data_IF_955380247171
#
_entry.id   IF_955380247171
#
_cell.length_a   1.000
_cell.length_b   1.000
_cell.length_c   1.000
_cell.angle_alpha   90.00
_cell.angle_beta   90.00
_cell.angle_gamma   90.00
#
_symmetry.space_group_name_H-M   'P 1'
#
loop_
_entity.id
_entity.type
_entity.pdbx_description
1 polymer ?
#
# COMPACT_ATOMS: atom_id res chain seq x y z
N UNK A 1 -24.67 10.05 -20.58
CA UNK A 1 -24.71 8.83 -19.42
C UNK A 1 -23.98 7.61 -20.30
N UNK A 2 -22.31 8.23 -19.33
CA UNK A 2 -21.36 7.38 -19.89
C UNK A 2 -21.44 6.35 -18.91
N UNK A 3 -21.55 5.20 -19.26
CA UNK A 3 -21.40 3.73 -18.54
C UNK A 3 -20.01 3.50 -18.40
N UNK A 4 -19.78 4.34 -17.08
CA UNK A 4 -18.09 3.39 -16.63
C UNK A 4 -18.62 2.00 -16.42
N UNK A 5 -17.24 1.20 -17.31
CA UNK A 5 -17.39 0.14 -17.31
C UNK A 5 -16.21 -0.33 -16.38
N UNK A 6 -15.70 -0.04 -15.92
CA UNK A 6 -14.58 -0.86 -14.64
C UNK A 6 -15.61 -1.00 -13.32
N UNK A 7 -15.55 -2.71 -13.42
CA UNK A 7 -15.89 -3.12 -11.91
C UNK A 7 -15.35 -2.75 -11.31
N UNK A 8 -15.66 -2.08 -10.31
CA UNK A 8 -15.14 -1.58 -9.28
C UNK A 8 -15.41 -2.94 -8.03
N UNK A 9 -14.40 -4.25 -8.63
CA UNK A 9 -14.44 -5.05 -7.37
C UNK A 9 -14.02 -4.53 -6.19
N UNK A 10 -14.81 -3.90 -5.39
CA UNK A 10 -14.40 -4.02 -4.11
C UNK A 10 -13.78 -4.54 -3.38
N UNK A 11 -12.29 -5.37 -3.67
CA UNK A 11 -11.23 -6.06 -3.34
C UNK A 11 -11.36 -5.58 -1.93
N UNK A 12 -11.23 -5.67 -0.96
CA UNK A 12 -11.30 -5.41 -0.02
C UNK A 12 -9.59 -5.73 0.34
N UNK A 13 -8.35 -5.09 -0.10
CA UNK A 13 -7.44 -5.65 -0.03
C UNK A 13 -6.69 -4.26 -0.19
N UNK A 14 -5.28 -4.37 0.45
CA UNK A 14 -4.36 -3.43 0.63
C UNK A 14 -3.28 -3.43 -0.32
N UNK A 15 -2.50 -2.75 -1.03
CA UNK A 15 -1.23 -3.04 -1.84
C UNK A 15 0.03 -2.47 -0.97
N UNK A 16 0.89 -3.00 -0.90
CA UNK A 16 1.83 -2.57 -0.64
C UNK A 16 3.38 -2.62 -1.72
N UNK A 17 4.27 -1.33 -1.06
CA UNK A 17 5.37 -0.93 -1.79
C UNK A 17 6.64 -1.94 -0.87
N UNK A 18 7.26 -2.67 -1.41
CA UNK A 18 8.32 -2.78 -0.57
C UNK A 18 9.80 -3.22 -1.29
N UNK A 19 10.97 -2.30 -0.45
CA UNK A 19 11.94 -1.97 -0.64
C UNK A 19 13.23 -2.75 -0.57
N UNK A 20 14.02 -3.19 -1.29
CA UNK A 20 15.19 -4.09 -0.38
C UNK A 20 16.69 -3.45 -1.48
N UNK A 21 17.72 -3.52 -0.32
CA UNK A 21 18.80 -2.84 -0.98
C UNK A 21 19.91 -3.57 -2.44
N UNK A 22 19.10 -4.68 -2.49
CA UNK A 22 19.57 -5.56 -3.46
C UNK A 22 19.00 -6.60 -3.73
N UNK A 23 18.89 -7.72 -4.76
CA UNK A 23 18.71 -8.76 -4.89
C UNK A 23 18.64 -9.73 -4.02
N UNK A 24 20.08 -9.86 -3.77
CA UNK A 24 20.53 -10.91 -2.69
C UNK A 24 20.16 -10.57 -0.71
N UNK A 25 19.56 -9.55 -0.90
CA UNK A 25 19.28 -8.78 0.52
C UNK A 25 17.81 -9.15 0.66
N UNK A 26 16.91 -9.88 -0.31
CA UNK A 26 15.53 -9.65 0.02
C UNK A 26 15.51 -10.66 0.99
N UNK A 27 15.70 -12.18 0.92
CA UNK A 27 15.68 -13.02 1.67
C UNK A 27 16.14 -12.70 3.33
N UNK A 28 17.34 -12.43 3.69
CA UNK A 28 17.86 -11.73 4.98
C UNK A 28 17.46 -10.79 5.65
N UNK A 29 16.66 -9.32 4.83
CA UNK A 29 16.01 -8.33 5.12
C UNK A 29 14.99 -9.09 6.45
N UNK A 30 14.15 -9.61 5.08
CA UNK A 30 12.93 -10.19 5.44
C UNK A 30 12.85 -11.29 6.55
N UNK A 31 14.19 -12.10 6.61
CA UNK A 31 13.80 -13.48 7.93
C UNK A 31 14.29 -12.46 8.81
N UNK A 32 14.91 -11.57 8.90
CA UNK A 32 15.36 -10.77 10.26
C UNK A 32 14.19 -10.00 10.86
N UNK A 33 13.17 -9.05 10.03
CA UNK A 33 11.90 -8.36 10.22
C UNK A 33 10.85 -9.51 10.34
N UNK A 34 10.54 -10.31 10.04
CA UNK A 34 9.83 -11.07 10.29
C UNK A 34 9.33 -11.50 11.60
N UNK A 35 7.95 -11.83 12.20
CA UNK A 35 7.47 -11.69 13.22
C UNK A 35 7.82 -12.98 14.08
N UNK A 36 8.82 -13.34 15.11
CA UNK A 36 9.52 -14.39 15.39
C UNK A 36 8.38 -15.43 16.28
N UNK A 37 7.01 -14.78 16.65
CA UNK A 37 5.99 -15.35 17.18
C UNK A 37 4.86 -16.31 16.15
N UNK A 38 5.61 -15.97 14.73
CA UNK A 38 4.50 -16.59 13.62
C UNK A 38 5.88 -17.39 13.45
N UNK A 39 4.38 -18.65 13.99
CA UNK A 39 5.35 -20.34 13.73
C UNK A 39 5.33 -20.56 12.22
N UNK A 40 6.06 -21.31 11.68
CA UNK A 40 6.03 -21.98 10.29
C UNK A 40 4.82 -22.51 9.93
N UNK A 41 4.05 -22.79 11.07
CA UNK A 41 2.80 -23.83 10.61
C UNK A 41 1.62 -22.61 10.79
N UNK A 42 1.80 -21.82 10.62
CA UNK A 42 0.88 -20.30 10.63
C UNK A 42 1.14 -19.85 9.12
N UNK A 43 -0.30 -20.28 8.50
CA UNK A 43 -0.32 -20.09 6.77
C UNK A 43 -1.55 -19.97 6.53
N UNK A 44 -1.38 -18.71 5.27
CA UNK A 44 -2.54 -19.02 4.20
C UNK A 44 -1.72 -19.87 3.00
N UNK A 45 -1.17 -21.48 3.43
CA UNK A 45 -0.85 -22.20 2.30
C UNK A 45 0.17 -23.69 2.89
N UNK A 46 0.62 -24.29 2.50
CA UNK A 46 1.76 -24.95 2.93
C UNK A 46 2.88 -24.53 3.47
N UNK A 47 3.16 -23.50 3.01
CA UNK A 47 4.64 -23.15 2.98
C UNK A 47 5.25 -21.84 4.06
N UNK A 48 4.07 -21.34 4.59
CA UNK A 48 3.62 -20.06 5.69
C UNK A 48 4.15 -18.74 4.77
N UNK A 49 3.26 -18.03 5.54
CA UNK A 49 3.62 -16.23 5.01
C UNK A 49 5.33 -15.57 4.57
N UNK A 50 6.04 -15.95 5.37
CA UNK A 50 7.47 -16.09 4.95
C UNK A 50 7.91 -16.59 3.47
N UNK A 51 7.42 -17.57 3.13
CA UNK A 51 8.02 -18.26 1.89
C UNK A 51 6.64 -17.66 0.67
N UNK A 52 5.24 -17.48 1.48
CA UNK A 52 4.36 -16.76 0.47
C UNK A 52 5.03 -15.46 0.02
N UNK A 53 5.14 -14.93 0.94
CA UNK A 53 5.86 -13.24 0.67
C UNK A 53 7.14 -13.21 -0.42
N UNK A 54 8.04 -14.91 -0.14
CA UNK A 54 9.20 -14.66 -0.80
C UNK A 54 9.16 -15.15 -2.04
N UNK A 55 8.20 -15.59 -2.40
CA UNK A 55 7.41 -16.19 -3.72
C UNK A 55 6.82 -15.27 -4.59
N UNK A 56 6.08 -14.34 -3.95
CA UNK A 56 5.32 -13.37 -4.55
C UNK A 56 6.55 -12.23 -4.94
N UNK A 57 7.41 -11.93 -4.12
CA UNK A 57 8.28 -10.82 -4.77
C UNK A 57 9.33 -11.29 -5.41
N UNK A 58 9.22 -13.21 -5.96
CA UNK A 58 10.46 -13.29 -7.01
C UNK A 58 9.45 -13.49 -8.25
N UNK A 59 8.15 -13.71 -8.10
CA UNK A 59 7.56 -12.42 -8.95
C UNK A 59 6.88 -12.03 -9.76
N UNK A 60 6.88 -11.13 -8.51
CA UNK A 60 6.76 -9.61 -9.40
C UNK A 60 7.86 -8.31 -9.73
N UNK A 61 6.92 -7.59 -10.83
CA UNK A 61 7.98 -6.79 -11.68
C UNK A 61 8.33 -5.73 -10.60
N UNK A 62 9.63 -5.75 -11.24
CA UNK A 62 11.03 -4.36 -10.42
C UNK A 62 10.21 -3.04 -11.05
N UNK A 63 9.65 -2.44 -9.65
CA UNK A 63 8.80 -1.05 -10.13
C UNK A 63 10.11 0.19 -10.25
N UNK A 64 9.85 0.70 -11.68
CA UNK A 64 10.86 1.96 -11.29
C UNK A 64 9.93 3.02 -10.68
N UNK A 65 11.03 4.72 -10.62
CA UNK A 65 10.64 5.69 -9.89
C UNK A 65 9.11 6.18 -10.74
N UNK A 66 8.77 5.51 -12.16
CA UNK A 66 7.92 6.55 -13.02
C UNK A 66 6.72 5.28 -12.32
N UNK A 67 6.72 4.12 -12.30
CA UNK A 67 5.34 3.05 -12.22
C UNK A 67 4.69 3.17 -10.63
N UNK A 68 6.18 3.85 -9.35
CA UNK A 68 5.67 4.33 -8.18
C UNK A 68 4.87 5.64 -8.05
N UNK A 69 4.91 6.54 -9.21
CA UNK A 69 4.38 7.78 -9.11
C UNK A 69 2.78 7.50 -10.05
N UNK A 70 3.13 6.60 -11.00
CA UNK A 70 1.72 5.99 -11.65
C UNK A 70 0.77 5.15 -10.44
N UNK A 71 1.00 4.52 -9.50
CA UNK A 71 0.50 4.03 -8.52
C UNK A 71 0.26 5.47 -7.67
N UNK A 72 0.96 6.25 -7.69
CA UNK A 72 0.32 6.66 -6.51
C UNK A 72 -0.80 7.79 -7.02
N UNK A 73 -0.69 8.36 -8.07
CA UNK A 73 -1.96 8.89 -8.88
C UNK A 73 -2.55 8.59 -8.98
N UNK A 74 -3.00 6.45 -9.18
CA UNK A 74 -4.01 5.54 -9.34
C UNK A 74 -4.25 5.86 -8.21
N UNK A 75 -3.74 5.64 -7.21
CA UNK A 75 -4.32 5.54 -5.32
C UNK A 75 -4.53 6.84 -5.11
N UNK A 76 -4.55 7.87 -5.83
CA UNK A 76 -5.27 8.95 -4.99
C UNK A 76 -6.74 9.47 -4.43
N UNK A 77 -7.48 7.94 -4.51
CA UNK A 77 -8.95 8.00 -3.64
C UNK A 77 -8.40 7.81 -1.98
N UNK A 78 -7.36 7.16 -2.16
CA UNK A 78 -6.68 6.73 -0.68
C UNK A 78 -6.26 8.11 0.17
N UNK A 79 -5.65 8.88 -0.56
CA UNK A 79 -4.89 10.54 -0.62
C UNK A 79 -6.34 11.34 -0.27
N UNK A 80 -7.29 10.96 -1.20
CA UNK A 80 -8.30 11.97 -1.31
C UNK A 80 -9.63 11.56 0.53
N UNK A 81 -9.28 10.25 0.81
CA UNK A 81 -9.58 9.93 2.26
C UNK A 81 -8.92 10.25 3.53
N UNK A 82 -7.81 10.53 2.94
CA UNK A 82 -6.72 11.12 4.21
C UNK A 82 -7.04 12.63 4.77
N UNK A 83 -7.49 13.22 3.17
CA UNK A 83 -7.75 14.29 3.05
C UNK A 83 -9.47 14.45 3.88
N UNK A 84 -9.92 14.00 3.68
CA UNK A 84 -11.62 14.10 3.73
C UNK A 84 -11.33 14.19 4.99
N UNK A 85 -10.74 13.08 5.84
CA UNK A 85 -10.65 12.56 7.56
C UNK A 85 -10.27 13.94 8.07
N UNK A 86 -8.92 14.39 7.59
CA UNK A 86 -8.68 15.95 8.28
C UNK A 86 -9.40 16.81 8.15
N UNK A 87 -9.82 17.54 6.92
CA UNK A 87 -10.91 18.46 7.26
C UNK A 87 -12.10 18.00 7.87
N UNK A 88 -12.36 16.87 8.20
CA UNK A 88 -13.41 16.53 9.08
C UNK A 88 -13.22 16.68 10.51
N UNK A 89 -12.12 16.50 11.17
CA UNK A 89 -11.17 16.39 11.83
C UNK A 89 -11.32 17.80 12.61
N UNK A 90 -10.82 19.12 11.38
CA UNK A 90 -10.66 20.77 11.49
C UNK A 90 -12.41 21.45 11.65
N UNK A 91 -13.14 20.65 11.65
CA UNK A 91 -14.98 20.71 11.94
C UNK A 91 -15.49 21.04 10.83
N UNK A 92 -15.05 20.61 9.34
CA UNK A 92 -16.13 20.63 8.73
C UNK A 92 -16.90 19.87 8.15
N UNK A 93 -18.11 19.45 7.92
CA UNK A 93 -19.07 18.27 7.71
C UNK A 93 -18.75 17.97 7.15
N UNK A 94 -19.04 16.56 6.01
CA UNK A 94 -18.86 15.43 5.58
C UNK A 94 -19.50 16.11 4.06
N UNK A 95 -20.58 16.90 4.21
CA UNK A 95 -21.15 17.62 2.73
C UNK A 95 -20.02 18.41 2.05
N UNK A 96 -19.45 19.88 3.45
CA UNK A 96 -18.89 20.58 3.47
C UNK A 96 -17.50 20.51 2.66
N UNK A 97 -16.71 18.97 3.58
CA UNK A 97 -16.14 18.47 2.36
C UNK A 97 -15.75 18.26 1.05
N UNK A 98 -17.08 17.66 0.68
CA UNK A 98 -17.30 16.72 -0.84
C UNK A 98 -17.05 17.87 -1.77
N UNK A 99 -18.06 19.09 -0.93
CA UNK A 99 -18.00 20.34 -2.05
C UNK A 99 -16.99 21.07 -2.43
N UNK A 100 -16.41 21.09 -0.91
CA UNK A 100 -14.85 21.80 -1.64
C UNK A 100 -13.90 20.56 -2.38
N UNK A 101 -13.72 19.35 -2.00
CA UNK A 101 -12.72 18.53 -2.73
C UNK A 101 -13.20 18.39 -4.21
N UNK A 102 -14.68 18.72 -4.87
CA UNK A 102 -14.58 18.67 -5.98
C UNK A 102 -14.47 20.53 -6.95
N UNK A 103 -14.07 21.31 -6.07
CA UNK A 103 -13.54 22.53 -6.55
C UNK A 103 -12.32 22.65 -7.40
N UNK A 104 -11.73 23.48 -8.14
CA UNK A 104 -10.00 23.43 -8.08
C UNK A 104 -9.61 23.28 -6.99
N UNK A 105 -9.49 24.00 -6.02
CA UNK A 105 -8.57 24.38 -4.71
C UNK A 105 -8.70 22.55 -4.05
N UNK A 106 -9.38 22.06 -4.04
CA UNK A 106 -9.64 20.68 -3.55
C UNK A 106 -9.15 19.43 -4.73
N UNK A 107 -8.87 19.40 -5.65
CA UNK A 107 -8.67 18.78 -7.08
C UNK A 107 -6.80 18.90 -6.81
N UNK A 108 -6.38 20.52 -6.40
CA UNK A 108 -4.85 21.14 -6.05
C UNK A 108 -4.66 20.63 -4.81
N UNK A 109 -5.20 20.70 -3.64
CA UNK A 109 -5.03 20.19 -2.55
C UNK A 109 -4.73 18.62 -2.58
N UNK A 110 -5.43 17.88 -3.42
CA UNK A 110 -5.28 16.19 -3.80
C UNK A 110 -4.07 16.26 -4.36
N UNK A 111 -3.77 16.94 -5.34
CA UNK A 111 -2.57 16.50 -6.23
C UNK A 111 -1.57 17.15 -5.44
N UNK A 112 -1.46 17.92 -4.59
CA UNK A 112 -0.36 18.47 -4.33
C UNK A 112 0.21 17.29 -3.00
N UNK A 113 -0.74 16.59 -2.37
CA UNK A 113 -0.77 16.30 -1.14
C UNK A 113 -0.55 14.23 -1.79
N UNK A 114 -0.96 14.04 -3.50
CA UNK A 114 0.14 12.87 -3.92
C UNK A 114 1.36 13.09 -3.90
N UNK A 115 1.59 14.34 -4.37
CA UNK A 115 3.13 14.91 -5.01
C UNK A 115 3.98 14.71 -3.72
N UNK A 116 3.38 14.84 -2.51
CA UNK A 116 3.98 14.74 -1.01
C UNK A 116 4.37 13.47 -0.65
N UNK A 117 3.06 12.60 -1.06
CA UNK A 117 2.76 11.03 -0.54
C UNK A 117 3.94 10.48 -1.27
N UNK A 118 4.08 10.46 -2.32
CA UNK A 118 5.18 10.10 -3.66
C UNK A 118 6.91 10.71 -2.87
N UNK A 119 6.97 11.51 -2.73
CA UNK A 119 8.38 12.22 -2.15
C UNK A 119 8.59 11.37 -0.73
N UNK A 120 7.42 11.20 0.15
CA UNK A 120 7.92 10.42 1.38
C UNK A 120 8.22 9.08 0.83
N UNK A 121 7.89 8.46 -0.47
CA UNK A 121 7.81 6.91 -0.54
C UNK A 121 9.36 7.10 -1.24
N UNK A 122 8.93 7.33 -1.72
CA UNK A 122 11.09 7.71 -2.46
C UNK A 122 11.94 7.79 -1.68
N UNK A 123 11.72 9.00 -0.66
CA UNK A 123 12.67 9.34 0.57
C UNK A 123 12.98 8.13 1.84
N UNK A 124 11.92 6.79 1.67
CA UNK A 124 11.99 5.88 2.51
C UNK A 124 12.47 4.71 1.25
N UNK A 125 12.59 4.63 0.32
CA UNK A 125 13.36 3.85 -0.50
C UNK A 125 14.81 4.10 -0.09
N UNK A 126 15.31 5.78 -0.44
CA UNK A 126 16.52 6.01 -0.45
C UNK A 126 17.17 4.77 -1.87
N UNK A 127 18.18 4.69 -1.24
CA UNK A 127 19.17 3.90 -2.34
C UNK A 127 18.85 2.58 -2.76
N UNK A 128 17.81 2.10 -2.01
CA UNK A 128 17.05 0.65 -2.79
C UNK A 128 17.33 0.32 -4.25
N UNK A 129 17.28 -0.77 -4.25
CA UNK A 129 17.78 -0.99 -6.19
C UNK A 129 16.59 -2.09 -6.57
N UNK A 130 15.92 -2.58 -5.15
CA UNK A 130 14.96 -3.64 -5.74
C UNK A 130 13.62 -2.72 -4.85
N UNK A 131 12.67 -2.60 -6.07
CA UNK A 131 11.57 -2.48 -5.39
C UNK A 131 10.11 -2.99 -6.28
N UNK A 132 8.94 -3.48 -5.05
CA UNK A 132 7.90 -4.67 -5.83
C UNK A 132 7.24 -3.84 -4.95
N UNK A 133 5.79 -4.30 -6.20
CA UNK A 133 4.47 -4.36 -5.09
C UNK A 133 3.64 -5.77 -4.73
N UNK A 134 3.20 -5.77 -3.79
CA UNK A 134 2.47 -6.55 -3.17
C UNK A 134 1.49 -6.45 -2.78
N UNK A 135 0.06 -7.54 -3.00
CA UNK A 135 -1.32 -7.00 -3.05
C UNK A 135 -1.76 -8.10 -1.98
N UNK A 136 -2.80 -7.71 -0.69
CA UNK A 136 -3.26 -9.17 0.18
C UNK A 136 -4.58 -8.27 0.73
N UNK A 137 -5.58 -9.42 0.54
CA UNK A 137 -6.93 -9.19 0.83
C UNK A 137 -6.96 -9.45 2.49
N UNK A 138 -8.52 -8.87 2.49
CA UNK A 138 -8.72 -8.59 4.36
C UNK A 138 -8.85 -10.21 5.01
N UNK A 139 -8.93 -10.77 4.13
CA UNK A 139 -9.25 -12.71 4.37
C UNK A 139 -10.19 -12.91 5.40
N UNK A 140 -10.96 -11.81 5.93
CA UNK A 140 -11.64 -11.93 7.27
C UNK A 140 -11.21 -12.24 8.39
N UNK A 141 -11.51 -12.57 9.45
CA UNK A 141 -11.00 -12.87 10.85
C UNK A 141 -10.17 -13.98 10.94
N UNK A 142 -8.81 -14.22 10.36
CA UNK A 142 -8.11 -15.10 10.73
C UNK A 142 -6.69 -15.37 9.99
N UNK A 143 -6.40 -16.59 9.45
CA UNK A 143 -5.09 -16.53 9.19
C UNK A 143 -5.00 -15.79 7.53
N UNK A 144 -5.72 -15.16 7.00
CA UNK A 144 -5.88 -14.83 5.42
C UNK A 144 -5.49 -13.10 5.65
N UNK A 145 -5.97 -12.64 6.44
CA UNK A 145 -5.14 -11.13 7.18
C UNK A 145 -3.98 -10.45 7.54
N UNK A 146 -3.32 -11.74 7.87
CA UNK A 146 -2.09 -11.43 8.76
C UNK A 146 -1.32 -10.67 8.00
N UNK A 147 -0.73 -11.12 6.67
CA UNK A 147 0.25 -10.25 5.64
C UNK A 147 -0.06 -8.72 6.07
N UNK A 148 -1.80 -8.59 5.68
CA UNK A 148 -2.26 -7.20 5.67
C UNK A 148 -2.20 -6.29 6.42
N UNK A 149 -2.52 -6.59 7.76
CA UNK A 149 -2.78 -5.91 9.47
C UNK A 149 -1.47 -6.17 10.20
N UNK A 150 -0.41 -7.23 10.07
CA UNK A 150 0.06 -7.46 10.95
C UNK A 150 1.50 -7.58 11.02
N UNK A 151 1.31 -8.21 9.80
CA UNK A 151 3.44 -8.06 9.08
C UNK A 151 3.47 -6.91 8.26
N UNK A 152 3.18 -7.10 7.08
CA UNK A 152 3.57 -6.28 6.21
C UNK A 152 3.54 -4.40 6.36
N UNK A 153 2.39 -4.15 7.38
CA UNK A 153 2.69 -2.45 7.76
C UNK A 153 4.08 -2.09 9.26
N UNK A 154 4.57 -3.47 9.47
CA UNK A 154 5.33 -3.63 10.50
C UNK A 154 6.56 -3.24 10.30
N UNK A 155 6.53 -4.18 9.09
CA UNK A 155 8.62 -4.38 8.09
C UNK A 155 9.09 -3.34 7.88
N UNK A 156 10.46 -3.14 8.07
CA UNK A 156 11.04 -1.74 7.92
C UNK A 156 10.98 -1.57 5.95
N UNK A 157 11.05 -2.77 6.04
CA UNK A 157 10.94 -2.78 3.66
C UNK A 157 9.77 -2.33 3.08
N UNK A 158 8.61 -2.12 3.72
CA UNK A 158 7.23 -1.84 3.67
C UNK A 158 7.66 -0.39 3.14
N UNK A 159 7.82 -0.10 2.43
CA UNK A 159 7.83 1.91 1.45
C UNK A 159 6.30 2.47 2.01
N UNK A 160 5.59 1.58 1.92
CA UNK A 160 3.81 2.59 2.19
C UNK A 160 2.72 1.14 2.23
N UNK A 161 1.76 1.88 2.20
CA UNK A 161 0.37 0.71 2.31
C UNK A 161 -0.54 1.73 1.79
N UNK A 162 -1.41 1.03 0.63
CA UNK A 162 -2.48 1.77 -0.03
C UNK A 162 -3.46 0.87 0.56
N UNK A 163 -4.54 1.85 1.63
CA UNK A 163 -5.77 0.83 1.78
C UNK A 163 -6.89 0.62 0.54
N UNK A 164 -7.65 -0.47 0.33
CA UNK A 164 -8.53 -0.33 -0.38
C UNK A 164 -10.12 -0.43 0.85
N UNK A 165 -10.13 -0.42 2.11
CA UNK A 165 -11.13 -0.50 2.61
C UNK A 165 -11.80 0.57 3.14
#
# INVERSE_FOLDING_TARGET
MKIRSDYVTNSSSSSFILSFKDEESIYNTLKEQFPKYIENGWSAGENGYLCQLLDEIEEADRLTENNIKEIVDDESWDVRWDIEDELERKGMSYSEVRDFLETTEGEKTIADACKEKFEKIMNKIGDNKVIVQVEHGDGGEGEDGMLEHEILPNLDCTAVRFSHH
#
